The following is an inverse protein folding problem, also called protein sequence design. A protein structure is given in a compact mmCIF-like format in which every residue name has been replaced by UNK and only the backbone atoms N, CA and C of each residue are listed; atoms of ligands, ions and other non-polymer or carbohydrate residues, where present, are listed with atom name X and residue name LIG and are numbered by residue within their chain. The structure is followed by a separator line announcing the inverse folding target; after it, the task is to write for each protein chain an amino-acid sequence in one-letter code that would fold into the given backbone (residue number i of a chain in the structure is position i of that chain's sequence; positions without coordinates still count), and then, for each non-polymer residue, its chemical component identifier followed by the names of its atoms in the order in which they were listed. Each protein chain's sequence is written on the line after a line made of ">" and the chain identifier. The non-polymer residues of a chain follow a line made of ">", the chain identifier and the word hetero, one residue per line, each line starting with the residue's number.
data_IF_488047646076
#
_entry.id   IF_488047646076
#
_cell.length_a   1.000
_cell.length_b   1.000
_cell.length_c   1.000
_cell.angle_alpha   90.00
_cell.angle_beta   90.00
_cell.angle_gamma   90.00
#
_symmetry.space_group_name_H-M   'P 1'
#
loop_
_entity.id
_entity.type
_entity.pdbx_description
1 polymer ?
#
# COMPACT_ATOMS: atom_id res chain seq x y z
N UNK A 1 -47.83 -36.84 44.47
CA UNK A 1 -48.90 -36.43 44.52
C UNK A 1 -48.17 -35.00 45.08
N UNK A 2 -48.68 -34.15 44.10
CA UNK A 2 -49.14 -32.59 44.02
C UNK A 2 -48.60 -32.06 42.81
N UNK A 3 -49.59 -32.07 41.73
CA UNK A 3 -49.06 -31.54 40.36
C UNK A 3 -50.03 -30.17 40.31
N UNK A 4 -48.88 -28.98 40.75
CA UNK A 4 -49.30 -27.36 41.38
C UNK A 4 -48.83 -26.94 40.03
N UNK A 5 -50.13 -26.79 39.35
CA UNK A 5 -50.72 -25.01 38.58
C UNK A 5 -50.00 -24.59 38.19
N UNK A 6 -50.07 -24.91 36.45
CA UNK A 6 -49.14 -24.47 35.27
C UNK A 6 -50.39 -23.09 35.43
N UNK A 7 -51.97 -23.18 35.45
CA UNK A 7 -52.56 -22.13 35.44
C UNK A 7 -52.89 -20.80 36.29
N UNK A 8 -52.07 -20.80 37.24
CA UNK A 8 -52.14 -19.80 38.32
C UNK A 8 -50.94 -19.29 38.00
N UNK A 9 -50.03 -19.61 37.62
CA UNK A 9 -48.86 -18.51 36.50
C UNK A 9 -49.45 -18.12 35.53
N UNK A 10 -50.11 -18.38 35.16
CA UNK A 10 -50.63 -17.65 33.71
C UNK A 10 -52.08 -16.48 33.94
N UNK A 11 -52.42 -16.26 35.28
CA UNK A 11 -53.63 -15.82 35.71
C UNK A 11 -52.93 -14.75 36.93
N UNK A 12 -51.99 -15.34 36.98
CA UNK A 12 -50.98 -13.95 37.36
C UNK A 12 -49.99 -13.04 36.37
N UNK A 13 -49.82 -13.64 35.21
CA UNK A 13 -49.19 -13.14 34.22
C UNK A 13 -50.19 -11.66 33.54
N UNK A 14 -51.39 -12.64 33.77
CA UNK A 14 -52.26 -11.66 32.86
C UNK A 14 -52.81 -10.58 33.89
N UNK A 15 -52.94 -10.91 34.70
CA UNK A 15 -53.49 -9.38 36.03
C UNK A 15 -52.51 -8.56 36.21
N UNK A 16 -51.12 -9.02 35.74
CA UNK A 16 -50.02 -7.51 36.19
C UNK A 16 -50.11 -7.01 34.64
N UNK A 17 -50.50 -7.35 33.62
CA UNK A 17 -50.24 -6.75 32.26
C UNK A 17 -51.73 -5.94 32.01
N UNK A 18 -52.46 -6.18 32.59
CA UNK A 18 -53.95 -5.39 32.81
C UNK A 18 -54.16 -4.13 33.48
N UNK A 19 -53.06 -3.59 33.87
CA UNK A 19 -52.65 -2.44 34.16
C UNK A 19 -51.94 -1.55 33.61
N UNK A 20 -51.34 -1.12 32.53
CA UNK A 20 -51.38 -0.23 31.69
C UNK A 20 -50.77 0.27 30.30
N UNK A 21 -52.78 -0.11 29.81
CA UNK A 21 -52.83 -0.09 28.39
C UNK A 21 -54.58 0.67 28.10
N UNK A 22 -54.47 2.18 28.71
CA UNK A 22 -55.19 2.85 28.79
C UNK A 22 -55.55 4.01 29.62
N UNK A 23 -54.48 5.01 29.45
CA UNK A 23 -54.35 6.64 29.59
C UNK A 23 -54.02 7.19 28.49
N UNK A 24 -55.43 7.78 28.26
CA UNK A 24 -55.36 9.14 26.82
C UNK A 24 -54.16 9.92 27.29
N UNK A 25 -53.49 10.08 26.07
CA UNK A 25 -52.22 11.18 26.35
C UNK A 25 -53.05 12.89 27.09
N UNK A 26 -52.85 12.64 28.27
CA UNK A 26 -53.18 13.99 28.80
C UNK A 26 -52.05 15.16 28.72
N UNK A 27 -51.85 15.64 28.05
CA UNK A 27 -50.57 16.95 27.69
C UNK A 27 -50.69 17.60 28.90
N UNK A 28 -49.79 17.32 30.11
CA UNK A 28 -49.50 18.14 31.47
C UNK A 28 -48.40 18.66 31.11
N UNK A 29 -48.19 20.05 31.60
CA UNK A 29 -47.19 21.14 31.33
C UNK A 29 -46.42 20.44 32.54
N UNK A 30 -46.48 19.30 33.07
CA UNK A 30 -45.51 18.86 34.68
C UNK A 30 -44.94 17.46 34.10
N UNK A 31 -43.53 17.19 34.15
CA UNK A 31 -42.83 16.07 33.79
C UNK A 31 -42.97 15.12 35.21
N UNK A 32 -43.42 14.04 34.04
CA UNK A 32 -43.62 12.60 35.49
C UNK A 32 -42.41 12.37 36.00
N UNK A 33 -42.30 11.75 37.19
CA UNK A 33 -40.91 11.31 37.49
C UNK A 33 -40.22 10.59 36.96
N UNK A 34 -40.86 9.29 36.41
CA UNK A 34 -40.35 8.84 35.16
C UNK A 34 -39.68 9.57 34.03
N UNK A 35 -39.76 10.31 33.28
CA UNK A 35 -39.67 11.32 32.76
C UNK A 35 -38.40 11.87 33.02
N UNK A 36 -38.45 12.47 34.34
CA UNK A 36 -37.38 13.43 34.78
C UNK A 36 -35.90 11.98 35.09
N UNK A 37 -36.43 11.17 35.68
CA UNK A 37 -35.79 10.06 35.74
C UNK A 37 -34.53 9.67 34.45
N UNK A 38 -35.76 9.59 33.35
CA UNK A 38 -35.53 9.76 31.68
C UNK A 38 -34.39 10.70 31.44
N UNK A 39 -34.82 11.63 31.25
CA UNK A 39 -34.00 12.87 30.97
C UNK A 39 -32.47 13.32 31.60
N UNK A 40 -32.47 12.74 33.19
CA UNK A 40 -30.97 12.47 34.02
C UNK A 40 -30.56 11.40 33.70
N UNK A 41 -31.03 10.60 32.90
CA UNK A 41 -29.84 9.29 32.91
C UNK A 41 -29.11 9.60 31.90
N UNK A 42 -27.46 9.02 32.23
CA UNK A 42 -26.35 9.67 31.91
C UNK A 42 -26.41 8.12 30.95
N UNK A 43 -25.59 8.32 29.72
CA UNK A 43 -25.68 6.81 29.06
C UNK A 43 -24.52 5.97 29.63
N UNK A 44 -24.40 4.62 29.79
CA UNK A 44 -24.28 3.78 30.54
C UNK A 44 -22.37 3.58 29.62
N UNK A 45 -21.49 4.24 30.73
CA UNK A 45 -20.04 4.41 30.07
C UNK A 45 -19.44 2.94 30.81
N UNK A 46 -19.86 2.03 30.93
CA UNK A 46 -19.36 0.96 31.54
C UNK A 46 -18.65 0.62 29.44
N UNK A 47 -17.38 0.48 29.98
CA UNK A 47 -16.84 -0.53 28.62
C UNK A 47 -17.58 -1.36 27.92
N UNK A 48 -16.74 -1.85 27.05
CA UNK A 48 -17.50 -3.08 26.06
C UNK A 48 -17.33 -4.24 27.31
N UNK A 49 -18.35 -4.91 27.92
CA UNK A 49 -18.52 -6.06 28.93
C UNK A 49 -18.38 -7.45 28.09
N UNK A 50 -17.31 -7.21 27.08
CA UNK A 50 -17.33 -8.75 26.36
C UNK A 50 -15.80 -8.55 25.56
N UNK A 51 -15.07 -9.69 25.57
CA UNK A 51 -13.63 -10.07 25.11
C UNK A 51 -13.45 -8.74 23.78
N UNK A 52 -12.51 -7.99 23.64
CA UNK A 52 -12.16 -6.96 22.86
C UNK A 52 -12.08 -8.08 21.13
N UNK A 53 -11.81 -7.41 20.14
CA UNK A 53 -11.52 -7.72 19.06
C UNK A 53 -10.13 -8.24 19.01
N UNK A 54 -9.34 -7.81 19.69
CA UNK A 54 -8.01 -7.89 19.71
C UNK A 54 -7.71 -9.03 20.52
N UNK A 55 -8.16 -8.97 22.03
CA UNK A 55 -8.06 -10.66 22.67
C UNK A 55 -8.78 -11.84 21.95
N UNK A 56 -9.69 -11.51 21.03
CA UNK A 56 -10.39 -12.65 20.60
C UNK A 56 -9.21 -13.31 19.29
N UNK A 57 -8.59 -12.21 18.58
CA UNK A 57 -7.15 -12.35 17.09
C UNK A 57 -5.98 -13.10 18.12
N UNK A 58 -5.94 -12.54 19.45
CA UNK A 58 -4.86 -13.04 20.18
C UNK A 58 -4.86 -14.73 20.92
N UNK A 59 -6.52 -14.48 21.22
CA UNK A 59 -7.14 -16.36 21.84
C UNK A 59 -6.62 -17.41 20.30
N UNK A 60 -7.07 -16.63 19.34
CA UNK A 60 -6.94 -17.29 18.25
C UNK A 60 -5.39 -18.05 17.15
N UNK A 61 -4.80 -17.06 17.85
CA UNK A 61 -3.43 -17.20 17.37
C UNK A 61 -2.38 -18.14 18.14
N UNK A 62 -3.07 -17.58 19.82
CA UNK A 62 -2.40 -18.70 20.29
C UNK A 62 -3.11 -20.18 19.96
N UNK A 63 -4.27 -20.43 19.96
CA UNK A 63 -4.48 -21.63 19.51
C UNK A 63 -4.05 -22.03 18.12
N UNK A 64 -3.60 -21.67 17.45
CA UNK A 64 -3.24 -21.69 16.13
C UNK A 64 -1.79 -22.10 16.34
N UNK A 65 -1.10 -21.82 17.13
CA UNK A 65 0.49 -22.18 17.65
C UNK A 65 1.00 -22.95 18.11
N UNK A 66 -0.08 -23.51 18.67
CA UNK A 66 -0.62 -24.61 19.60
C UNK A 66 -0.94 -26.02 18.81
N UNK A 67 -1.14 -25.56 17.87
CA UNK A 67 -1.59 -26.72 16.77
C UNK A 67 -0.09 -26.58 15.99
N UNK A 68 0.47 -26.43 15.99
CA UNK A 68 2.16 -26.52 15.13
C UNK A 68 2.62 -27.62 15.60
N UNK A 69 3.12 -27.90 14.89
CA UNK A 69 3.65 -29.61 15.18
C UNK A 69 5.40 -28.97 15.45
N UNK A 70 5.91 -29.67 16.57
CA UNK A 70 7.59 -29.18 16.88
C UNK A 70 8.48 -30.01 15.61
N UNK A 71 9.35 -29.07 15.54
CA UNK A 71 9.52 -28.69 13.67
C UNK A 71 8.94 -28.12 13.00
N UNK A 72 7.85 -27.40 13.28
CA UNK A 72 7.26 -26.87 12.08
C UNK A 72 8.20 -25.08 11.66
N UNK A 73 8.86 -25.03 12.87
CA UNK A 73 9.69 -23.90 12.86
C UNK A 73 11.36 -24.68 12.40
N UNK A 74 11.52 -25.51 12.18
CA UNK A 74 12.76 -26.31 11.44
C UNK A 74 12.37 -26.31 9.75
N UNK A 75 11.33 -26.54 9.21
CA UNK A 75 10.81 -26.39 8.01
C UNK A 75 10.81 -24.82 7.62
N UNK A 76 10.20 -24.32 8.25
CA UNK A 76 10.03 -22.77 8.88
C UNK A 76 11.31 -22.24 8.41
N UNK A 77 13.04 -22.34 9.33
CA UNK A 77 13.89 -21.81 9.31
C UNK A 77 14.70 -22.36 8.22
N UNK A 78 14.63 -23.52 7.17
CA UNK A 78 14.89 -23.88 5.97
C UNK A 78 14.00 -23.30 4.23
N UNK A 79 13.34 -21.98 5.26
CA UNK A 79 12.76 -21.46 3.84
C UNK A 79 12.45 -20.00 4.38
N UNK A 80 12.96 -19.53 5.93
CA UNK A 80 12.73 -18.67 6.63
C UNK A 80 14.20 -18.32 7.28
N UNK A 81 15.42 -17.71 6.76
CA UNK A 81 16.11 -17.04 7.07
C UNK A 81 16.05 -15.21 6.45
N UNK A 82 15.27 -15.01 6.79
CA UNK A 82 14.91 -13.37 6.92
C UNK A 82 13.87 -13.22 7.08
N UNK A 83 12.87 -12.66 8.75
CA UNK A 83 12.05 -11.96 8.42
C UNK A 83 11.37 -11.62 10.06
N UNK A 84 12.08 -10.29 10.56
CA UNK A 84 11.18 -9.66 11.50
C UNK A 84 10.36 -9.20 11.34
N UNK A 85 8.81 -9.07 11.74
CA UNK A 85 7.94 -8.09 11.73
C UNK A 85 7.38 -7.38 10.21
N UNK A 86 7.29 -8.00 9.31
CA UNK A 86 6.57 -7.47 8.15
C UNK A 86 5.66 -8.11 7.25
N UNK A 87 4.73 -9.42 8.00
CA UNK A 87 4.10 -10.13 7.40
C UNK A 87 2.28 -9.82 7.57
N UNK A 88 2.48 -8.13 7.70
CA UNK A 88 1.09 -7.51 7.37
C UNK A 88 1.21 -6.70 5.78
N UNK A 89 2.46 -6.50 5.24
CA UNK A 89 2.38 -5.27 3.78
C UNK A 89 2.87 -6.07 2.96
N UNK A 90 3.34 -7.32 3.05
CA UNK A 90 3.99 -8.19 1.90
C UNK A 90 2.19 -8.95 1.20
N UNK A 91 1.23 -7.85 1.14
CA UNK A 91 0.10 -8.85 0.63
C UNK A 91 0.08 -9.49 -1.35
N UNK A 92 1.19 -9.18 -1.49
CA UNK A 92 0.97 -9.87 -3.30
C UNK A 92 2.42 -10.52 -3.58
N UNK A 93 3.61 -10.66 -2.61
CA UNK A 93 5.07 -10.95 -3.05
C UNK A 93 5.79 -9.72 -3.88
N UNK A 94 7.19 -10.57 -4.19
CA UNK A 94 7.95 -10.00 -5.24
C UNK A 94 7.24 -10.07 -6.55
N UNK A 95 6.26 -11.17 -7.01
CA UNK A 95 5.55 -10.60 -8.35
C UNK A 95 4.64 -9.55 -8.34
N UNK A 96 3.95 -9.66 -7.26
CA UNK A 96 2.93 -8.66 -7.44
C UNK A 96 3.38 -7.38 -7.61
N UNK A 97 4.40 -6.83 -6.65
CA UNK A 97 5.33 -6.04 -6.50
C UNK A 97 5.87 -5.41 -7.74
N UNK A 98 6.59 -6.37 -8.37
CA UNK A 98 6.71 -6.27 -9.89
C UNK A 98 5.76 -5.87 -10.72
N UNK A 99 4.46 -6.33 -10.69
CA UNK A 99 3.43 -6.16 -11.56
C UNK A 99 2.95 -4.43 -11.06
N UNK A 100 3.00 -4.30 -9.86
CA UNK A 100 1.95 -2.96 -9.72
C UNK A 100 3.88 -2.03 -9.83
N UNK A 101 5.12 -1.95 -9.38
CA UNK A 101 5.95 -0.99 -9.77
C UNK A 101 5.92 -1.27 -11.68
N UNK A 102 5.74 -1.96 -12.20
CA UNK A 102 5.93 -2.23 -13.52
C UNK A 102 4.90 -1.34 -14.43
N UNK A 103 3.64 -1.25 -14.21
CA UNK A 103 2.56 -0.90 -14.62
C UNK A 103 2.76 0.81 -14.21
N UNK A 104 3.42 0.84 -13.40
CA UNK A 104 3.50 2.79 -12.89
C UNK A 104 4.82 3.08 -13.61
N UNK A 105 5.60 2.25 -13.87
CA UNK A 105 6.96 2.58 -15.03
C UNK A 105 6.18 2.71 -16.16
N UNK A 106 5.35 2.08 -16.78
CA UNK A 106 4.98 1.97 -18.04
C UNK A 106 4.23 3.06 -18.03
N UNK A 107 3.70 3.61 -17.61
CA UNK A 107 2.21 4.74 -17.17
C UNK A 107 3.53 5.76 -17.64
N UNK A 108 4.44 6.02 -16.46
CA UNK A 108 5.80 7.18 -16.78
C UNK A 108 6.48 7.20 -18.14
N UNK A 109 6.83 5.95 -18.38
CA UNK A 109 7.07 5.72 -20.12
C UNK A 109 6.40 6.16 -20.91
N UNK A 110 4.80 6.25 -21.23
CA UNK A 110 4.07 6.28 -21.95
C UNK A 110 3.97 8.41 -21.74
N UNK A 111 4.06 8.61 -20.78
CA UNK A 111 4.02 9.70 -20.53
C UNK A 111 5.37 10.90 -21.05
N UNK A 112 6.58 10.48 -20.85
CA UNK A 112 7.68 10.79 -21.44
C UNK A 112 7.83 10.46 -22.81
N UNK A 113 7.40 9.60 -23.67
CA UNK A 113 7.13 9.72 -24.71
C UNK A 113 6.17 10.56 -25.84
N UNK A 114 5.38 11.02 -24.90
CA UNK A 114 4.14 11.89 -25.21
C UNK A 114 5.03 13.01 -25.30
N UNK A 115 5.10 13.00 -24.19
CA UNK A 115 6.09 14.71 -23.49
C UNK A 115 6.99 14.77 -24.79
N UNK A 116 8.32 14.15 -25.02
CA UNK A 116 9.38 14.13 -25.52
C UNK A 116 9.19 14.35 -27.40
N UNK A 117 7.90 13.35 -28.08
CA UNK A 117 6.81 14.09 -29.02
C UNK A 117 6.80 15.40 -29.10
N UNK A 118 5.84 15.44 -28.39
CA UNK A 118 5.10 16.85 -27.91
C UNK A 118 6.34 18.10 -27.93
N UNK A 119 7.39 18.11 -27.28
CA UNK A 119 8.95 19.14 -27.50
C UNK A 119 9.38 18.73 -28.60
N UNK A 120 9.20 18.50 -29.58
CA UNK A 120 9.90 18.41 -30.71
C UNK A 120 9.24 18.43 -31.92
N UNK A 121 7.69 18.55 -31.50
CA UNK A 121 6.58 19.03 -32.32
C UNK A 121 6.29 18.22 -33.51
N UNK A 122 6.27 16.46 -32.94
CA UNK A 122 6.92 15.63 -34.07
C UNK A 122 5.38 15.08 -33.82
N UNK A 123 4.39 14.15 -34.98
CA UNK A 123 3.40 13.57 -34.57
C UNK A 123 3.29 12.31 -34.01
N UNK A 124 2.51 12.31 -32.85
CA UNK A 124 2.18 11.12 -31.85
C UNK A 124 1.51 9.75 -32.58
N UNK A 125 2.34 9.05 -32.78
CA UNK A 125 1.63 8.05 -33.62
C UNK A 125 1.68 6.65 -32.41
N UNK A 126 0.48 7.04 -32.24
CA UNK A 126 -0.06 5.82 -31.08
C UNK A 126 0.73 4.63 -31.12
N UNK A 127 0.50 3.82 -31.98
CA UNK A 127 1.01 2.57 -33.00
C UNK A 127 2.19 2.66 -32.00
N UNK A 128 3.20 3.43 -32.31
CA UNK A 128 4.06 3.08 -32.48
C UNK A 128 5.13 3.20 -30.87
N UNK A 129 4.28 4.19 -29.92
CA UNK A 129 4.19 4.09 -28.97
C UNK A 129 3.73 2.94 -27.79
N UNK A 130 2.93 2.74 -28.23
CA UNK A 130 1.99 1.44 -27.64
C UNK A 130 3.00 0.34 -27.80
N UNK A 131 3.56 0.32 -29.05
CA UNK A 131 4.42 -1.19 -29.27
C UNK A 131 6.31 -0.61 -28.94
N UNK A 132 6.30 0.17 -28.15
CA UNK A 132 7.60 0.69 -27.72
C UNK A 132 7.42 0.53 -26.44
N UNK A 133 6.26 0.90 -25.74
CA UNK A 133 6.21 0.65 -24.28
C UNK A 133 5.79 -0.58 -23.97
N UNK A 134 4.85 -1.89 -24.93
CA UNK A 134 4.71 -3.12 -24.57
C UNK A 134 6.06 -3.67 -25.17
N UNK A 135 7.02 -3.22 -25.50
CA UNK A 135 8.35 -3.84 -25.89
C UNK A 135 9.61 -4.16 -24.45
N UNK A 136 9.02 -2.51 -23.87
CA UNK A 136 10.12 -2.06 -22.72
C UNK A 136 9.14 -2.69 -21.37
N UNK A 137 8.34 -2.83 -21.03
CA UNK A 137 7.36 -3.45 -20.06
C UNK A 137 7.93 -4.59 -19.68
N UNK A 138 8.63 -5.48 -20.62
CA UNK A 138 9.11 -7.05 -19.92
C UNK A 138 10.49 -6.38 -18.62
N UNK A 139 10.87 -5.55 -19.68
CA UNK A 139 12.49 -5.46 -19.13
C UNK A 139 12.17 -4.58 -17.57
N UNK A 140 10.72 -3.46 -17.59
CA UNK A 140 10.94 -2.81 -16.46
C UNK A 140 10.63 -4.25 -15.39
N UNK A 141 9.55 -4.65 -16.02
CA UNK A 141 9.12 -5.99 -15.24
C UNK A 141 10.20 -6.80 -14.28
N UNK A 142 11.25 -7.15 -15.01
CA UNK A 142 12.44 -7.86 -15.00
C UNK A 142 13.26 -7.19 -13.98
N UNK A 143 13.47 -5.86 -14.08
CA UNK A 143 14.52 -5.01 -13.44
C UNK A 143 13.63 -4.98 -11.79
N UNK A 144 12.48 -4.43 -11.88
CA UNK A 144 11.46 -4.42 -10.23
C UNK A 144 12.05 -6.02 -9.76
N UNK A 145 11.39 -7.16 -10.43
CA UNK A 145 11.08 -8.08 -10.06
C UNK A 145 12.66 -8.11 -9.26
N UNK A 146 13.88 -8.42 -10.02
CA UNK A 146 14.97 -9.00 -9.76
C UNK A 146 15.28 -8.11 -8.41
N UNK A 147 15.54 -6.49 -8.38
CA UNK A 147 15.16 -5.24 -6.67
C UNK A 147 14.38 -6.00 -5.97
N UNK A 148 13.18 -6.40 -6.50
CA UNK A 148 12.80 -6.82 -5.20
C UNK A 148 11.82 -8.59 -4.57
N UNK A 149 13.29 -9.36 -5.00
CA UNK A 149 13.49 -10.72 -4.42
C UNK A 149 14.18 -10.33 -3.40
N UNK A 150 13.58 -10.77 -1.98
CA UNK A 150 14.31 -11.25 -0.59
C UNK A 150 16.10 -10.79 -0.79
N UNK A 151 16.70 -11.63 -1.67
CA UNK A 151 17.83 -11.53 -1.85
C UNK A 151 18.54 -10.21 -2.05
N UNK A 152 17.75 -9.32 -2.83
CA UNK A 152 17.84 -7.78 -2.57
C UNK A 152 18.57 -6.85 -1.69
N UNK A 153 17.09 -7.58 -0.53
CA UNK A 153 16.58 -7.04 0.08
C UNK A 153 17.74 -7.22 1.85
N UNK A 154 18.61 -7.92 1.31
CA UNK A 154 19.81 -8.89 2.04
C UNK A 154 20.89 -8.08 1.96
N UNK A 155 21.24 -7.49 1.08
CA UNK A 155 22.35 -6.53 1.12
C UNK A 155 21.92 -5.24 0.72
N UNK A 156 21.41 -3.84 1.75
CA UNK A 156 21.05 -2.97 1.29
C UNK A 156 21.73 -1.74 0.57
N UNK A 157 23.27 -2.28 1.34
CA UNK A 157 24.17 -1.19 0.45
C UNK A 157 24.34 -1.77 -1.22
N UNK A 158 24.36 -2.77 -1.50
CA UNK A 158 24.37 -3.09 -2.64
C UNK A 158 23.82 -3.05 -3.65
N UNK A 159 22.28 -2.96 -3.39
CA UNK A 159 21.13 -2.37 -3.54
C UNK A 159 21.07 -0.53 -3.77
N UNK A 160 21.40 0.12 -2.92
CA UNK A 160 21.50 1.66 -2.83
C UNK A 160 22.65 1.56 -3.78
N UNK A 161 23.92 1.00 -4.03
CA UNK A 161 24.90 1.32 -5.10
C UNK A 161 24.58 0.59 -6.49
N UNK A 162 24.26 -0.01 -6.34
CA UNK A 162 23.29 -0.81 -7.72
C UNK A 162 22.30 0.57 -8.62
N UNK A 163 21.52 1.12 -7.60
CA UNK A 163 20.34 2.51 -7.96
C UNK A 163 21.54 3.31 -8.31
N UNK A 164 22.37 3.66 -7.29
CA UNK A 164 23.15 5.18 -7.40
C UNK A 164 24.20 4.92 -8.56
N UNK A 165 24.55 3.67 -8.91
CA UNK A 165 25.30 3.34 -9.90
C UNK A 165 24.11 3.87 -11.19
N UNK A 166 23.20 3.18 -11.54
CA UNK A 166 22.26 3.30 -12.45
C UNK A 166 22.09 4.67 -12.76
N UNK A 167 21.58 5.52 -11.92
CA UNK A 167 21.58 6.84 -11.95
C UNK A 167 22.17 7.93 -12.27
N UNK A 168 23.17 7.16 -11.76
CA UNK A 168 24.24 8.48 -12.52
C UNK A 168 24.37 7.99 -13.84
N UNK A 169 24.43 7.25 -14.47
CA UNK A 169 24.43 6.43 -15.86
C UNK A 169 23.59 6.97 -16.83
N UNK A 170 22.63 6.84 -15.96
CA UNK A 170 21.09 6.92 -17.03
C UNK A 170 21.17 8.43 -16.80
N UNK A 171 21.20 9.48 -15.53
CA UNK A 171 21.36 10.72 -16.47
C UNK A 171 22.47 11.49 -16.99
N UNK A 172 23.53 11.07 -16.80
CA UNK A 172 24.43 11.96 -17.07
C UNK A 172 24.32 10.93 -18.85
N UNK A 173 23.95 9.92 -19.47
CA UNK A 173 23.59 9.59 -21.02
C UNK A 173 22.31 10.82 -21.32
N UNK A 174 21.62 11.02 -20.80
CA UNK A 174 20.36 11.61 -20.89
C UNK A 174 21.22 12.88 -21.18
N UNK A 175 21.71 13.63 -20.33
CA UNK A 175 22.10 14.80 -20.70
C UNK A 175 23.34 14.92 -22.04
N UNK A 176 24.10 13.74 -21.85
CA UNK A 176 25.20 14.05 -23.13
C UNK A 176 24.27 13.65 -24.41
N UNK A 177 23.07 12.76 -24.74
CA UNK A 177 22.29 12.04 -25.72
C UNK A 177 21.42 13.71 -26.09
N UNK A 178 20.88 14.28 -25.20
CA UNK A 178 20.36 15.76 -25.53
C UNK A 178 21.01 16.52 -26.47
N UNK A 179 22.28 16.78 -25.83
CA UNK A 179 23.52 17.55 -26.24
C UNK A 179 24.04 17.40 -27.54
N UNK A 180 24.35 16.11 -27.49
CA UNK A 180 25.21 15.49 -28.96
C UNK A 180 24.88 14.72 -30.21
N UNK A 181 23.34 14.27 -29.72
CA UNK A 181 22.61 13.52 -30.53
C UNK A 181 21.61 14.22 -31.29
N UNK A 182 21.27 13.77 -32.65
CA UNK A 182 20.22 14.31 -33.44
C UNK A 182 18.58 13.89 -32.93
N UNK A 183 17.79 15.03 -32.53
CA UNK A 183 16.28 15.06 -32.27
C UNK A 183 15.70 13.40 -31.91
N UNK A 184 15.57 12.68 -33.46
CA UNK A 184 14.93 11.62 -33.42
C UNK A 184 15.76 10.27 -32.07
N UNK A 185 17.10 10.91 -32.61
CA UNK A 185 17.88 9.32 -31.24
C UNK A 185 17.50 10.17 -29.60
N UNK A 186 17.57 11.10 -29.32
CA UNK A 186 16.77 11.67 -27.86
C UNK A 186 15.22 11.08 -27.99
N UNK A 187 14.53 11.04 -29.06
CA UNK A 187 13.13 11.08 -28.89
C UNK A 187 12.64 9.23 -28.55
N UNK A 188 13.80 8.32 -28.94
CA UNK A 188 13.70 7.20 -28.45
C UNK A 188 14.01 6.37 -27.73
N UNK A 189 15.48 7.31 -26.78
CA UNK A 189 16.24 6.50 -25.85
C UNK A 189 15.53 7.73 -24.81
N UNK A 190 14.99 8.68 -24.71
CA UNK A 190 15.30 9.12 -23.68
C UNK A 190 13.51 8.83 -22.55
N UNK A 191 12.58 8.32 -23.65
CA UNK A 191 11.41 7.86 -22.31
C UNK A 191 11.52 6.70 -21.75
N UNK A 192 12.51 5.42 -22.41
CA UNK A 192 12.96 4.79 -21.39
C UNK A 192 14.08 4.87 -20.28
N UNK A 193 15.24 5.78 -20.76
CA UNK A 193 16.27 6.06 -19.89
C UNK A 193 15.61 6.81 -18.83
N UNK A 194 14.88 7.74 -19.35
CA UNK A 194 14.04 8.54 -17.94
C UNK A 194 13.34 8.20 -17.01
N UNK A 195 12.54 6.91 -17.22
CA UNK A 195 11.90 6.15 -16.49
C UNK A 195 12.72 5.72 -15.89
N UNK A 196 13.99 4.43 -16.38
CA UNK A 196 15.39 4.20 -15.57
C UNK A 196 15.47 5.18 -14.60
N UNK A 197 16.05 6.44 -15.10
CA UNK A 197 16.71 7.19 -13.76
C UNK A 197 15.70 7.70 -13.06
N UNK A 198 14.52 7.99 -12.86
CA UNK A 198 13.54 8.78 -12.03
C UNK A 198 13.17 6.93 -11.53
N UNK A 199 13.04 6.29 -11.45
CA UNK A 199 13.05 4.85 -10.55
C UNK A 199 13.97 4.72 -9.49
N UNK A 200 15.15 4.58 -10.44
CA UNK A 200 17.03 4.74 -9.50
C UNK A 200 16.68 5.57 -8.48
N UNK A 201 16.09 6.72 -8.93
CA UNK A 201 16.29 7.82 -7.89
C UNK A 201 14.93 7.59 -6.47
N UNK A 202 14.61 6.84 -6.63
CA UNK A 202 12.75 6.69 -6.25
C UNK A 202 13.37 5.88 -4.91
N UNK A 203 14.19 4.59 -5.51
CA UNK A 203 14.28 3.67 -5.05
C UNK A 203 15.38 3.34 -3.83
N UNK A 204 16.09 4.13 -4.11
CA UNK A 204 17.69 4.50 -3.53
C UNK A 204 17.23 5.34 -1.88
N UNK A 205 17.91 5.31 -1.34
CA UNK A 205 18.04 6.05 0.24
C UNK A 205 18.51 7.60 0.07
N UNK A 206 17.65 8.68 0.24
CA UNK A 206 17.68 10.22 0.17
C UNK A 206 19.35 10.61 0.22
N UNK A 207 20.39 10.11 0.90
CA UNK A 207 21.73 10.89 0.71
C UNK A 207 22.41 10.22 -0.49
N UNK A 208 21.93 9.13 -0.69
CA UNK A 208 22.50 8.86 -2.19
C UNK A 208 21.87 9.36 -3.78
N UNK A 209 20.60 9.92 -3.21
CA UNK A 209 19.55 10.05 -4.28
C UNK A 209 20.66 11.84 -4.64
N UNK A 210 20.48 12.79 -3.42
CA UNK A 210 21.17 13.95 -3.14
C UNK A 210 22.43 13.89 -4.02
N UNK A 211 23.33 12.71 -3.36
CA UNK A 211 24.76 12.87 -4.01
C UNK A 211 24.71 12.80 -5.91
N UNK A 212 23.60 11.62 -5.74
CA UNK A 212 23.60 11.34 -7.94
C UNK A 212 23.26 12.68 -8.30
N UNK A 213 22.14 13.30 -8.03
CA UNK A 213 21.98 14.93 -8.40
C UNK A 213 22.72 15.73 -8.36
N UNK A 214 23.84 15.39 -7.20
CA UNK A 214 24.86 16.81 -7.56
C UNK A 214 25.81 16.39 -8.22
N UNK A 215 26.60 14.52 -8.62
CA UNK A 215 27.24 14.11 -9.67
C UNK A 215 26.62 14.29 -11.29
N UNK A 216 25.72 14.16 -11.36
CA UNK A 216 24.80 14.69 -12.34
C UNK A 216 25.03 15.94 -12.93
N UNK A 217 24.49 16.91 -11.90
CA UNK A 217 24.95 18.00 -12.42
C UNK A 217 26.72 18.94 -12.40
N UNK A 218 27.41 18.52 -11.76
CA UNK A 218 28.63 18.50 -11.74
C UNK A 218 29.15 17.93 -13.05
N UNK A 219 28.84 16.89 -13.42
CA UNK A 219 28.72 16.31 -15.28
C UNK A 219 28.68 17.38 -16.61
N UNK A 220 27.15 17.75 -15.96
CA UNK A 220 26.60 18.79 -16.92
C UNK A 220 27.77 20.13 -16.92
N UNK A 221 27.80 20.84 -15.64
CA UNK A 221 28.83 22.11 -15.17
C UNK A 221 30.39 21.46 -16.35
N UNK A 222 30.77 20.38 -15.62
CA UNK A 222 32.27 19.85 -16.11
C UNK A 222 32.25 20.09 -18.39
N UNK A 223 31.40 19.58 -18.38
CA UNK A 223 31.62 19.08 -20.14
C UNK A 223 30.58 20.34 -20.46
N UNK A 224 30.34 21.53 -20.20
CA UNK A 224 29.85 23.02 -20.25
C UNK A 224 28.64 22.54 -21.31
N UNK A 225 27.76 21.74 -21.14
CA UNK A 225 26.39 21.24 -21.66
C UNK A 225 25.66 22.56 -20.86
N UNK A 226 24.37 22.88 -22.19
CA UNK A 226 23.25 23.18 -21.71
C UNK A 226 22.16 22.66 -20.82
N UNK A 227 21.74 23.78 -20.15
CA UNK A 227 20.47 22.94 -19.38
C UNK A 227 19.09 23.43 -20.11
N UNK A 228 19.13 22.21 -20.79
CA UNK A 228 17.70 22.39 -21.81
C UNK A 228 16.80 23.35 -21.60
#
# INVERSE_FOLDING_TARGET
>A
MATGNRKERRAKESKSNAKSSGSTFQASNELDDDAVNYLLKHPDRSGPKGKTLFELAEERQKELDKLKPPGWNAKATNASASTPEADEEAAVGAVGDALLYSTSMAALHITLDVIVYSQYREDIIWGEIARRAATTLPVFMLLVYLTHVDISYRFPLLRDLAFFTGSIVSGCYLIYSGNRHGYFNVMKAAPPVGTLWIWSVVEMSLPYAALSAVTVLGYVYYNGFDYF
#
